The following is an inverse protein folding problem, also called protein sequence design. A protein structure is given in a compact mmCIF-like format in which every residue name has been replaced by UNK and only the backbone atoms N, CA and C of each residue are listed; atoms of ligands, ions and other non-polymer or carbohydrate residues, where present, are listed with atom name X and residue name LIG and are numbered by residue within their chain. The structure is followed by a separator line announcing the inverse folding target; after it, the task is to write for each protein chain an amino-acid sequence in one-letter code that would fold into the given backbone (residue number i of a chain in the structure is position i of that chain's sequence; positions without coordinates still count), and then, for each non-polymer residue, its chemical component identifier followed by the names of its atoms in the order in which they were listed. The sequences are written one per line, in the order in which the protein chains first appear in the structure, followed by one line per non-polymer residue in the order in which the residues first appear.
data_IF_023879534515
#
_entry.id   IF_023879534515
#
_cell.length_a   1.000
_cell.length_b   1.000
_cell.length_c   1.000
_cell.angle_alpha   90.00
_cell.angle_beta   90.00
_cell.angle_gamma   90.00
#
_symmetry.space_group_name_H-M   'P 1'
#
loop_
_entity.id
_entity.type
_entity.pdbx_description
1 polymer ?
#
# COMPACT_ATOMS: atom_id res chain seq x y z
N UNK A 1 -12.75 -33.94 -9.34
CA UNK A 1 -12.02 -33.68 -10.17
C UNK A 1 -11.52 -31.75 -10.28
N UNK A 2 -11.67 -30.96 -9.49
CA UNK A 2 -10.69 -29.58 -10.24
C UNK A 2 -10.42 -28.94 -9.03
N UNK A 3 -8.85 -28.81 -8.85
CA UNK A 3 -8.44 -28.33 -7.60
C UNK A 3 -8.23 -27.17 -8.37
N UNK A 4 -8.79 -25.91 -8.05
CA UNK A 4 -8.90 -24.20 -8.56
C UNK A 4 -7.53 -23.49 -7.38
N UNK A 5 -6.37 -23.85 -7.68
CA UNK A 5 -5.24 -23.35 -7.06
C UNK A 5 -5.22 -22.18 -7.96
N UNK A 6 -5.61 -20.89 -7.99
CA UNK A 6 -5.07 -19.69 -9.00
C UNK A 6 -5.21 -18.66 -7.39
N UNK A 7 -4.02 -18.43 -7.10
CA UNK A 7 -3.59 -16.76 -7.23
C UNK A 7 -2.62 -16.50 -6.16
N UNK A 8 -1.51 -17.24 -6.55
CA UNK A 8 0.19 -16.74 -6.90
C UNK A 8 -0.11 -15.22 -7.43
N UNK A 9 -0.44 -14.14 -6.87
CA UNK A 9 -0.20 -12.86 -7.51
C UNK A 9 -0.52 -12.12 -6.39
N UNK A 10 0.25 -12.05 -5.19
CA UNK A 10 0.94 -11.11 -4.61
C UNK A 10 1.84 -11.16 -3.52
N UNK A 11 2.88 -11.36 -4.05
CA UNK A 11 4.62 -11.37 -3.11
C UNK A 11 5.49 -10.63 -3.91
N UNK A 12 5.02 -9.51 -4.64
CA UNK A 12 5.60 -8.52 -5.03
C UNK A 12 4.97 -6.69 -4.40
N UNK A 13 3.54 -7.09 -4.20
CA UNK A 13 3.38 -6.15 -3.53
C UNK A 13 3.52 -5.50 -1.68
N UNK A 14 4.35 -4.29 -1.47
CA UNK A 14 4.78 -4.43 -0.35
C UNK A 14 6.46 -5.13 -0.07
N UNK A 15 7.52 -5.14 -1.17
CA UNK A 15 9.21 -5.38 -0.69
C UNK A 15 9.72 -4.12 -0.41
N UNK A 16 9.56 -3.39 0.65
CA UNK A 16 9.66 -1.98 0.93
C UNK A 16 11.58 -1.90 0.47
N UNK A 17 11.59 -1.40 -0.55
CA UNK A 17 12.71 -0.48 -1.01
C UNK A 17 13.53 0.45 -0.35
N UNK A 18 14.73 0.88 -0.47
CA UNK A 18 15.53 1.79 0.48
C UNK A 18 14.76 3.34 -0.39
N UNK A 19 14.23 3.35 -1.21
CA UNK A 19 13.57 4.36 -2.17
C UNK A 19 12.18 5.12 -1.78
N UNK A 20 11.32 3.83 -1.55
CA UNK A 20 10.58 3.84 -0.82
C UNK A 20 10.47 4.42 0.71
N UNK A 21 11.55 4.01 1.48
CA UNK A 21 11.81 4.45 2.97
C UNK A 21 12.32 5.90 2.96
N UNK A 22 13.20 6.61 1.69
CA UNK A 22 13.07 7.71 1.22
C UNK A 22 12.32 8.72 0.66
N UNK A 23 11.10 8.19 -0.08
CA UNK A 23 10.18 8.90 -0.71
C UNK A 23 8.92 8.78 0.40
N UNK A 24 9.02 8.06 1.29
CA UNK A 24 7.91 8.33 2.76
C UNK A 24 8.62 9.54 3.76
N UNK A 25 9.47 9.58 3.98
CA UNK A 25 10.04 10.58 4.78
C UNK A 25 10.14 11.63 4.10
N UNK A 26 10.59 12.15 2.79
CA UNK A 26 10.35 13.17 2.29
C UNK A 26 9.00 13.24 1.73
N UNK A 27 7.91 12.61 1.94
CA UNK A 27 6.79 13.08 1.73
C UNK A 27 6.02 12.67 0.43
N UNK A 28 6.93 12.40 -0.18
CA UNK A 28 6.22 12.27 -2.11
C UNK A 28 5.73 10.78 -2.31
N UNK A 29 4.39 11.57 -2.83
CA UNK A 29 3.28 10.70 -3.05
C UNK A 29 3.81 10.19 -4.10
N UNK A 30 3.94 10.55 -5.49
CA UNK A 30 4.25 10.08 -6.40
C UNK A 30 5.27 8.82 -6.29
N UNK A 31 6.35 8.96 -5.82
CA UNK A 31 7.92 8.68 -5.74
C UNK A 31 7.47 7.34 -4.98
N UNK A 32 6.66 7.74 -3.83
CA UNK A 32 6.14 6.52 -2.77
C UNK A 32 5.95 5.43 -3.52
N UNK A 33 4.29 5.88 -4.25
CA UNK A 33 3.55 4.81 -4.90
C UNK A 33 4.57 3.96 -6.48
N UNK A 34 5.34 5.08 -6.91
CA UNK A 34 5.71 4.00 -7.91
C UNK A 34 6.58 2.80 -7.02
N UNK A 35 7.63 3.41 -6.54
CA UNK A 35 8.36 2.31 -5.42
C UNK A 35 7.70 1.16 -5.22
N UNK A 36 6.73 1.33 -4.29
CA UNK A 36 5.73 0.48 -3.81
C UNK A 36 4.81 -0.43 -4.80
N UNK A 37 4.98 0.21 -6.05
CA UNK A 37 4.02 -0.16 -7.52
C UNK A 37 2.79 -0.55 -7.17
N UNK A 38 1.93 0.59 -6.54
CA UNK A 38 0.87 0.93 -6.12
C UNK A 38 -0.07 1.20 -7.13
N UNK A 39 -1.18 0.82 -7.39
CA UNK A 39 -1.94 1.02 -8.10
C UNK A 39 -2.55 2.46 -8.50
N UNK A 40 -2.87 3.02 -9.26
CA UNK A 40 -3.16 4.50 -8.89
C UNK A 40 -4.34 4.44 -8.28
N UNK A 41 -5.38 3.74 -8.38
CA UNK A 41 -6.75 4.36 -7.26
C UNK A 41 -6.52 3.44 -6.02
N UNK A 42 -5.30 2.85 -5.44
CA UNK A 42 -5.15 2.46 -4.35
C UNK A 42 -4.65 3.80 -3.35
N UNK A 43 -4.85 3.69 -2.08
CA UNK A 43 -4.92 4.80 -1.06
C UNK A 43 -3.06 4.86 -1.03
N UNK A 44 -2.71 6.20 -0.73
CA UNK A 44 -1.27 5.96 -0.57
C UNK A 44 -0.57 5.98 1.02
N UNK A 45 -0.18 4.92 1.03
CA UNK A 45 0.25 4.86 2.56
C UNK A 45 0.46 6.43 3.79
N UNK A 46 1.01 7.47 2.93
CA UNK A 46 1.09 8.73 3.18
C UNK A 46 -0.05 9.28 3.64
N UNK A 47 -1.21 8.87 3.05
CA UNK A 47 -2.60 9.58 3.62
C UNK A 47 -3.39 8.71 4.42
N UNK A 48 -2.81 7.01 4.88
CA UNK A 48 -3.62 6.30 5.70
C UNK A 48 -3.46 6.36 6.73
N UNK A 49 -4.22 7.47 7.86
CA UNK A 49 -3.80 8.11 8.95
C UNK A 49 -5.24 7.29 9.96
N UNK A 50 -5.04 6.66 10.93
CA UNK A 50 -6.28 6.10 12.21
C UNK A 50 -7.39 5.68 11.23
N UNK A 51 -8.11 6.98 10.87
CA UNK A 51 -9.67 6.73 10.30
C UNK A 51 -10.00 6.81 8.34
N UNK A 52 -10.04 5.38 8.06
CA UNK A 52 -10.52 5.61 6.36
C UNK A 52 -12.11 7.35 6.46
N UNK A 53 -11.36 8.04 5.64
CA UNK A 53 -12.36 8.84 5.39
C UNK A 53 -13.47 8.49 4.11
N UNK A 54 -12.74 7.42 3.88
CA UNK A 54 -13.71 7.29 2.93
C UNK A 54 -15.14 5.96 2.87
N UNK A 55 -16.44 6.05 2.00
CA UNK A 55 -17.08 5.21 2.46
C UNK A 55 -17.02 4.14 2.44
N UNK A 56 -17.81 2.82 2.63
CA UNK A 56 -17.90 1.58 3.21
C UNK A 56 -17.73 1.25 1.53
N UNK A 57 -17.52 0.13 1.26
CA UNK A 57 -17.29 -0.32 -0.32
C UNK A 57 -16.74 0.41 -0.95
N UNK A 58 -16.26 1.51 -1.10
CA UNK A 58 -15.50 2.05 -2.06
C UNK A 58 -14.14 1.58 -2.45
N UNK A 59 -13.38 1.53 -3.37
CA UNK A 59 -11.85 1.09 -3.84
C UNK A 59 -10.69 1.52 -2.42
N UNK A 60 -11.49 3.31 -2.20
CA UNK A 60 -10.45 3.33 -0.88
C UNK A 60 -10.45 2.77 0.19
N UNK A 61 -11.95 2.84 0.63
CA UNK A 61 -12.65 2.01 2.11
C UNK A 61 -11.68 0.61 1.76
N UNK A 62 -11.96 -0.13 1.00
CA UNK A 62 -10.71 -1.54 0.82
C UNK A 62 -9.58 -1.77 0.90
N UNK A 63 -9.14 -0.54 -0.33
CA UNK A 63 -7.24 -0.62 -0.06
C UNK A 63 -6.65 0.15 1.11
N UNK A 64 -7.80 0.41 2.18
CA UNK A 64 -7.29 1.81 3.27
C UNK A 64 -6.53 0.63 4.29
N UNK A 65 -7.27 -0.48 4.67
CA UNK A 65 -6.14 -1.49 5.51
C UNK A 65 -4.69 -1.96 4.99
N UNK A 66 -4.81 -2.01 3.47
CA UNK A 66 -3.54 -2.64 3.12
C UNK A 66 -2.69 -1.11 3.13
N UNK A 67 -2.74 -0.02 2.72
CA UNK A 67 -2.26 1.20 3.12
C UNK A 67 -1.74 1.45 4.06
N UNK A 68 -2.42 1.40 5.65
CA UNK A 68 -2.47 0.96 6.47
C UNK A 68 -0.94 0.63 7.48
N UNK A 69 -1.54 -0.75 6.93
CA UNK A 69 -0.49 -1.95 6.89
C UNK A 69 0.83 -1.30 6.37
N UNK A 70 0.88 -0.63 4.98
CA UNK A 70 2.55 -0.66 4.50
C UNK A 70 3.00 0.59 4.74
N UNK A 71 2.06 1.53 5.79
CA UNK A 71 2.64 2.60 6.61
C UNK A 71 3.39 2.44 7.69
N UNK A 72 2.76 1.36 8.59
CA UNK A 72 2.59 0.63 9.95
C UNK A 72 4.67 -0.21 9.52
N UNK A 73 4.51 -0.63 8.46
CA UNK A 73 5.95 -1.33 8.08
C UNK A 73 6.85 -0.01 7.38
N UNK A 74 6.46 0.69 6.97
CA UNK A 74 7.72 1.79 6.44
C UNK A 74 8.27 2.15 7.79
N UNK A 75 7.10 2.54 8.78
CA UNK A 75 7.50 3.62 10.27
C UNK A 75 8.55 2.42 10.94
N UNK A 76 8.16 1.21 10.80
CA UNK A 76 9.18 0.09 11.89
C UNK A 76 10.54 0.14 10.87
N UNK A 77 10.58 0.37 9.23
CA UNK A 77 11.95 0.43 8.46
C UNK A 77 12.87 1.64 8.54
N UNK A 78 11.96 2.43 9.11
CA UNK A 78 12.73 4.01 9.49
C UNK A 78 13.11 4.15 10.42
#
# INVERSE_FOLDING_TARGET
MTTIRRRTRNQQAGRITPEALAAFVAGDHATLKHALRLPPWQVSPLDAEEVCPYPPLTAGAVTWLDSLTLRNQLEAAA
#
